data_IF_416985569188
#
_entry.id   IF_416985569188
#
_cell.length_a   1.000
_cell.length_b   1.000
_cell.length_c   1.000
_cell.angle_alpha   90.00
_cell.angle_beta   90.00
_cell.angle_gamma   90.00
#
_symmetry.space_group_name_H-M   'P 1'
#
loop_
_entity.id
_entity.type
_entity.pdbx_description
1 polymer ?
#
# COMPACT_ATOMS: atom_id res chain seq x y z
N UNK A 1 -17.73 -1.37 -63.49
CA UNK A 1 -18.54 -0.97 -62.12
C UNK A 1 -18.68 -2.94 -61.69
N UNK A 2 -18.13 -3.35 -60.65
CA UNK A 2 -17.92 -4.58 -60.17
C UNK A 2 -18.94 -4.48 -58.67
N UNK A 3 -19.39 -4.97 -58.40
CA UNK A 3 -20.64 -4.78 -57.07
C UNK A 3 -19.21 -5.91 -56.05
N UNK A 4 -18.52 -4.51 -55.25
CA UNK A 4 -18.17 -4.89 -53.70
C UNK A 4 -18.95 -5.68 -52.46
N UNK A 5 -18.77 -7.09 -52.58
CA UNK A 5 -19.60 -7.88 -51.81
C UNK A 5 -18.83 -7.61 -50.48
N UNK A 6 -19.20 -6.57 -49.41
CA UNK A 6 -18.97 -6.27 -47.96
C UNK A 6 -20.11 -7.25 -47.32
N UNK A 7 -18.83 -8.43 -47.04
CA UNK A 7 -19.04 -9.74 -46.02
C UNK A 7 -19.05 -8.71 -44.46
N UNK A 8 -20.31 -8.40 -43.75
CA UNK A 8 -20.58 -8.07 -42.63
C UNK A 8 -20.09 -9.32 -42.44
N UNK A 9 -19.24 -9.64 -41.33
CA UNK A 9 -19.10 -10.75 -40.24
C UNK A 9 -19.58 -10.59 -39.18
N UNK A 10 -20.60 -11.20 -39.38
CA UNK A 10 -21.56 -12.03 -37.97
C UNK A 10 -20.73 -11.76 -36.67
N UNK A 11 -21.33 -11.01 -35.66
CA UNK A 11 -20.39 -11.19 -34.37
C UNK A 11 -21.03 -12.41 -34.24
N UNK A 12 -20.11 -13.38 -33.66
CA UNK A 12 -20.41 -14.53 -33.24
C UNK A 12 -20.71 -14.20 -31.64
N UNK A 13 -22.38 -13.57 -31.28
CA UNK A 13 -22.66 -13.60 -30.32
C UNK A 13 -23.39 -15.22 -29.81
N UNK A 14 -22.16 -16.24 -29.50
CA UNK A 14 -22.44 -17.76 -29.10
C UNK A 14 -22.09 -17.40 -27.95
N UNK A 15 -23.09 -17.15 -26.69
CA UNK A 15 -22.89 -16.99 -25.25
C UNK A 15 -22.63 -18.76 -24.89
N UNK A 16 -21.92 -18.79 -24.31
CA UNK A 16 -21.32 -19.94 -23.91
C UNK A 16 -22.74 -20.81 -22.67
N UNK A 17 -23.01 -21.65 -23.91
CA UNK A 17 -23.96 -22.44 -23.55
C UNK A 17 -24.51 -23.40 -22.55
N UNK A 18 -23.88 -23.40 -21.15
CA UNK A 18 -23.59 -23.77 -20.05
C UNK A 18 -24.70 -24.76 -19.25
N UNK A 19 -24.69 -25.88 -18.94
CA UNK A 19 -26.16 -26.29 -18.17
C UNK A 19 -25.72 -25.60 -16.68
N UNK A 20 -26.86 -25.71 -16.16
CA UNK A 20 -26.77 -25.09 -15.00
C UNK A 20 -25.84 -25.75 -13.67
N UNK A 21 -25.51 -26.86 -13.61
CA UNK A 21 -24.27 -27.85 -13.24
C UNK A 21 -23.19 -27.10 -13.55
N UNK A 22 -22.76 -26.87 -14.68
CA UNK A 22 -21.19 -26.71 -15.04
C UNK A 22 -21.33 -24.70 -14.94
N UNK A 23 -22.79 -24.04 -14.64
CA UNK A 23 -22.63 -22.73 -14.12
C UNK A 23 -22.47 -22.41 -12.91
N UNK A 24 -23.12 -23.27 -12.03
CA UNK A 24 -22.83 -23.68 -11.05
C UNK A 24 -21.54 -23.52 -10.35
N UNK A 25 -20.91 -24.51 -11.00
CA UNK A 25 -19.01 -25.12 -10.64
C UNK A 25 -18.67 -23.70 -11.03
N UNK A 26 -18.12 -23.21 -11.97
CA UNK A 26 -17.79 -21.78 -12.16
C UNK A 26 -18.18 -20.49 -11.34
N UNK A 27 -19.18 -20.34 -11.25
CA UNK A 27 -19.48 -19.58 -9.80
C UNK A 27 -18.53 -19.99 -8.61
N UNK A 28 -18.64 -21.29 -8.42
CA UNK A 28 -18.10 -21.84 -7.13
C UNK A 28 -16.70 -21.40 -6.93
N UNK A 29 -16.03 -21.86 -8.40
CA UNK A 29 -14.63 -21.60 -8.87
C UNK A 29 -14.55 -20.49 -9.01
N UNK A 30 -14.95 -19.02 -9.39
CA UNK A 30 -14.82 -17.61 -9.57
C UNK A 30 -14.77 -17.66 -8.03
N UNK A 31 -16.13 -17.50 -6.85
CA UNK A 31 -15.85 -17.36 -5.59
C UNK A 31 -14.58 -17.59 -4.92
N UNK A 32 -14.07 -19.16 -5.21
CA UNK A 32 -13.04 -19.69 -4.54
C UNK A 32 -11.63 -19.20 -4.82
N UNK A 33 -11.45 -18.68 -6.44
CA UNK A 33 -10.35 -18.01 -6.62
C UNK A 33 -9.88 -16.75 -6.26
N UNK A 34 -10.83 -15.52 -6.14
CA UNK A 34 -10.72 -13.99 -5.80
C UNK A 34 -11.40 -14.23 -4.07
N UNK A 35 -10.97 -15.34 -3.03
CA UNK A 35 -11.25 -15.63 -2.14
C UNK A 35 -9.80 -14.60 -1.58
N UNK A 36 -10.10 -13.85 -0.28
CA UNK A 36 -8.82 -13.51 0.37
C UNK A 36 -8.63 -11.98 0.13
N UNK A 37 -9.37 -11.02 -1.40
CA UNK A 37 -9.34 -10.08 -1.94
C UNK A 37 -10.08 -9.57 -1.20
N UNK A 38 -9.71 -8.12 -0.25
CA UNK A 38 -10.56 -7.49 0.56
C UNK A 38 -12.12 -7.21 -0.04
N UNK A 39 -12.73 -7.06 0.74
CA UNK A 39 -14.52 -6.18 0.26
C UNK A 39 -13.87 -5.58 -0.28
N UNK A 40 -15.02 -4.67 -1.49
CA UNK A 40 -14.90 -3.07 -2.12
C UNK A 40 -13.38 -3.06 -2.96
N UNK A 41 -12.70 -3.97 -2.75
CA UNK A 41 -11.45 -3.53 -3.96
C UNK A 41 -11.63 -4.05 -4.70
N UNK A 42 -12.37 -4.99 -5.36
CA UNK A 42 -13.07 -5.75 -6.53
C UNK A 42 -14.08 -5.07 -6.96
N UNK A 43 -14.91 -4.49 -8.00
CA UNK A 43 -16.13 -4.72 -8.36
C UNK A 43 -16.55 -5.77 -7.63
N UNK A 44 -18.23 -5.81 -7.57
CA UNK A 44 -19.28 -6.78 -7.75
C UNK A 44 -19.00 -7.83 -8.69
N UNK A 45 -18.42 -8.81 -8.82
CA UNK A 45 -18.17 -9.78 -9.98
C UNK A 45 -18.82 -10.68 -9.94
N UNK A 46 -19.70 -11.41 -11.04
CA UNK A 46 -20.15 -12.14 -11.40
C UNK A 46 -19.89 -13.37 -12.47
N UNK A 47 -20.29 -14.31 -12.64
CA UNK A 47 -20.10 -15.46 -13.67
C UNK A 47 -20.06 -14.68 -15.18
N UNK A 48 -21.49 -13.62 -15.70
CA UNK A 48 -21.85 -13.25 -16.23
C UNK A 48 -20.37 -12.22 -16.68
N UNK A 49 -19.90 -11.60 -15.78
CA UNK A 49 -19.06 -10.49 -16.29
C UNK A 49 -18.15 -11.34 -16.71
N UNK A 50 -16.98 -12.71 -16.07
CA UNK A 50 -16.50 -12.91 -17.11
C UNK A 50 -16.64 -13.74 -18.40
N UNK A 51 -18.33 -13.95 -18.55
CA UNK A 51 -18.62 -14.69 -20.00
C UNK A 51 -18.67 -13.48 -20.80
N UNK A 52 -19.21 -12.75 -20.63
CA UNK A 52 -19.93 -11.31 -21.19
C UNK A 52 -18.30 -10.61 -21.38
N UNK A 53 -17.17 -10.74 -20.63
CA UNK A 53 -16.05 -10.00 -20.87
C UNK A 53 -16.68 -8.32 -20.59
N UNK A 54 -17.23 -8.23 -19.26
CA UNK A 54 -17.96 -6.48 -19.43
C UNK A 54 -16.63 -5.74 -19.10
N UNK A 55 -16.77 -4.55 -19.13
CA UNK A 55 -15.41 -3.62 -18.68
C UNK A 55 -14.80 -3.56 -17.67
N UNK A 56 -15.59 -3.91 -16.33
CA UNK A 56 -15.76 -4.35 -14.67
C UNK A 56 -14.72 -5.46 -14.78
N UNK A 57 -14.90 -6.52 -15.58
CA UNK A 57 -14.15 -7.69 -15.43
C UNK A 57 -12.53 -7.23 -16.19
N UNK A 58 -12.89 -6.75 -17.14
CA UNK A 58 -11.12 -6.34 -18.03
C UNK A 58 -10.50 -5.11 -17.43
N UNK A 59 -11.19 -4.06 -16.87
CA UNK A 59 -10.12 -3.37 -16.65
C UNK A 59 -10.88 -2.83 -15.10
N UNK A 60 -10.11 -3.45 -13.84
CA UNK A 60 -10.42 -3.11 -12.51
C UNK A 60 -9.19 -1.70 -12.29
N UNK A 61 -10.15 -0.64 -11.88
CA UNK A 61 -9.27 0.03 -11.11
C UNK A 61 -8.12 -0.06 -9.94
N UNK A 62 -7.26 0.34 -10.32
CA UNK A 62 -6.19 0.38 -9.30
C UNK A 62 -5.29 -0.80 -9.37
N UNK A 63 -5.31 -1.38 -10.34
CA UNK A 63 -4.59 -2.43 -11.11
C UNK A 63 -3.77 -2.17 -12.46
N UNK A 64 -2.60 -2.29 -12.42
CA UNK A 64 -2.20 -2.38 -13.72
C UNK A 64 -2.58 -3.41 -14.72
N UNK A 65 -2.42 -2.86 -15.97
CA UNK A 65 -3.14 -3.15 -17.10
C UNK A 65 -2.69 -4.70 -17.41
N UNK A 66 -1.35 -5.13 -16.92
CA UNK A 66 -0.51 -6.62 -16.89
C UNK A 66 -0.54 -7.82 -16.10
N UNK A 67 -1.29 -7.21 -15.35
CA UNK A 67 -1.90 -8.01 -13.85
C UNK A 67 -3.05 -8.19 -13.61
N UNK A 68 -4.08 -7.69 -14.39
CA UNK A 68 -5.60 -7.65 -14.31
C UNK A 68 -6.20 -9.17 -14.10
N UNK A 69 -7.35 -9.04 -13.75
CA UNK A 69 -8.06 -10.16 -13.52
C UNK A 69 -7.69 -11.27 -13.65
N UNK A 70 -7.75 -11.15 -15.69
CA UNK A 70 -7.35 -12.56 -16.26
C UNK A 70 -6.21 -13.37 -15.63
N UNK A 71 -4.78 -12.16 -15.69
CA UNK A 71 -3.54 -12.81 -14.54
C UNK A 71 -4.19 -13.68 -13.66
N UNK A 72 -4.52 -12.39 -12.89
CA UNK A 72 -5.06 -13.02 -11.42
C UNK A 72 -5.86 -14.45 -11.34
N UNK A 73 -6.57 -14.72 -11.79
CA UNK A 73 -7.51 -16.05 -11.91
C UNK A 73 -6.43 -17.38 -12.38
N UNK A 74 -5.22 -17.02 -13.69
CA UNK A 74 -4.57 -17.52 -14.07
C UNK A 74 -3.73 -18.18 -13.18
N UNK A 75 -3.53 -16.67 -12.32
CA UNK A 75 -1.87 -17.19 -11.77
C UNK A 75 -2.27 -17.72 -9.88
N UNK A 76 -3.64 -18.02 -10.16
CA UNK A 76 -4.22 -17.75 -8.66
C UNK A 76 -3.09 -18.85 -7.92
N UNK A 77 -2.86 -20.32 -8.50
CA UNK A 77 -2.66 -21.54 -7.78
C UNK A 77 -0.82 -20.47 -7.12
N UNK A 78 -0.20 -19.92 -8.49
CA UNK A 78 1.10 -20.00 -7.63
C UNK A 78 1.11 -18.55 -6.65
N UNK A 79 0.18 -17.77 -6.67
CA UNK A 79 -0.25 -16.58 -5.01
C UNK A 79 -0.46 -17.81 -4.02
N UNK A 80 -1.23 -18.78 -4.14
CA UNK A 80 -1.37 -18.93 -3.11
C UNK A 80 -0.16 -20.36 -2.60
N UNK A 81 0.81 -20.77 -3.12
CA UNK A 81 1.57 -21.14 -2.97
C UNK A 81 2.55 -20.63 -1.42
N UNK A 82 2.13 -19.51 -1.22
CA UNK A 82 2.69 -19.37 -0.04
C UNK A 82 2.17 -18.20 0.93
N UNK A 83 0.23 -18.75 0.89
CA UNK A 83 -0.68 -18.54 1.98
C UNK A 83 -1.06 -16.99 1.44
N UNK A 84 -0.68 -16.65 0.02
CA UNK A 84 -1.30 -14.98 -0.63
C UNK A 84 -0.36 -14.07 -0.10
N UNK A 85 0.84 -14.70 0.61
CA UNK A 85 1.99 -13.78 0.96
C UNK A 85 2.93 -13.21 0.36
N UNK A 86 3.36 -11.83 0.19
CA UNK A 86 4.98 -11.59 -0.36
C UNK A 86 6.09 -12.15 0.10
N UNK A 87 6.82 -12.80 -0.51
CA UNK A 87 8.14 -13.07 -0.28
C UNK A 87 9.60 -12.21 -1.14
N UNK A 88 10.88 -12.01 -0.48
CA UNK A 88 11.78 -11.76 -0.97
C UNK A 88 12.45 -12.55 -2.09
N UNK A 89 12.30 -13.78 -2.09
CA UNK A 89 13.13 -14.53 -3.40
C UNK A 89 12.35 -14.67 -4.78
N UNK A 90 13.24 -14.25 -5.60
CA UNK A 90 12.55 -14.53 -6.75
C UNK A 90 12.82 -15.71 -7.66
N UNK A 91 13.68 -16.60 -7.15
CA UNK A 91 13.38 -17.79 -7.66
C UNK A 91 12.11 -18.44 -7.03
N UNK A 92 11.32 -18.01 -6.13
CA UNK A 92 10.48 -18.71 -5.26
C UNK A 92 8.89 -18.17 -5.87
N UNK A 93 9.04 -17.19 -6.02
CA UNK A 93 8.03 -16.20 -6.38
C UNK A 93 8.37 -15.02 -7.36
N UNK A 94 8.26 -15.15 -8.41
CA UNK A 94 8.19 -13.88 -9.19
C UNK A 94 7.60 -12.75 -8.96
N UNK A 95 8.59 -11.76 -9.41
CA UNK A 95 8.13 -10.04 -9.39
C UNK A 95 6.88 -10.02 -9.85
N UNK A 96 5.88 -10.54 -11.18
CA UNK A 96 4.58 -10.38 -11.25
C UNK A 96 3.66 -10.93 -9.87
N UNK A 97 4.17 -12.12 -9.46
CA UNK A 97 2.96 -12.43 -8.41
C UNK A 97 3.36 -11.84 -7.46
N UNK A 98 4.63 -11.12 -6.73
CA UNK A 98 4.51 -10.07 -6.06
C UNK A 98 3.59 -8.96 -6.27
N UNK A 99 4.08 -8.53 -7.15
CA UNK A 99 2.98 -7.31 -7.60
C UNK A 99 0.92 -7.62 -7.56
N UNK A 100 0.84 -8.80 -8.01
CA UNK A 100 -0.54 -9.17 -7.90
C UNK A 100 -0.69 -9.06 -6.58
N UNK A 101 0.31 -9.56 -5.62
CA UNK A 101 -0.40 -10.07 -4.26
C UNK A 101 0.06 -8.42 -3.41
N UNK A 102 0.43 -7.33 -4.01
CA UNK A 102 0.49 -6.04 -3.45
C UNK A 102 -0.57 -5.27 -3.73
N UNK A 103 -0.93 -5.45 -5.35
CA UNK A 103 -1.92 -4.86 -6.04
C UNK A 103 -3.36 -5.37 -5.44
N UNK A 104 -3.66 -6.31 -5.43
CA UNK A 104 -4.93 -7.18 -5.22
C UNK A 104 -5.15 -6.98 -3.41
N UNK A 105 -3.88 -6.92 -2.69
CA UNK A 105 -3.78 -6.83 -1.20
C UNK A 105 -4.00 -7.88 -0.60
N UNK A 106 -3.75 -9.13 -0.97
CA UNK A 106 -4.31 -10.24 -0.73
C UNK A 106 -3.29 -10.72 0.95
N UNK A 107 -2.13 -9.74 1.25
CA UNK A 107 -0.89 -9.33 2.28
C UNK A 107 -1.28 -8.04 3.41
N UNK A 108 -2.25 -8.21 4.38
CA UNK A 108 -2.69 -6.88 4.88
C UNK A 108 -1.21 -6.37 5.57
N UNK A 109 -0.46 -6.84 5.60
CA UNK A 109 1.21 -6.29 5.80
C UNK A 109 2.42 -5.45 4.76
N UNK A 110 1.72 -5.91 3.63
CA UNK A 110 2.30 -5.33 2.44
C UNK A 110 1.24 -4.92 1.44
N UNK A 111 0.83 -4.01 1.85
CA UNK A 111 -0.08 -2.81 0.56
C UNK A 111 -0.05 -1.68 0.82
N UNK A 112 -0.80 -1.25 0.34
CA UNK A 112 -0.32 0.66 0.28
C UNK A 112 -1.57 1.19 0.70
N UNK A 113 -2.96 0.46 1.32
CA UNK A 113 -4.16 0.98 2.02
C UNK A 113 -3.86 1.09 3.13
N UNK A 114 -4.01 2.69 3.46
CA UNK A 114 -3.83 3.06 4.66
C UNK A 114 -4.67 3.21 5.96
N UNK A 115 -5.68 1.89 5.49
CA UNK A 115 -6.56 2.17 6.63
C UNK A 115 -6.64 0.61 7.54
N UNK A 116 -5.25 -0.24 6.79
CA UNK A 116 -4.67 -1.33 7.36
C UNK A 116 -3.73 -0.68 8.64
N UNK A 117 -4.19 -1.25 10.04
CA UNK A 117 -3.37 -0.86 11.08
C UNK A 117 -1.79 -0.53 10.86
N UNK A 118 -1.27 -1.64 10.25
CA UNK A 118 0.06 -2.28 9.89
C UNK A 118 0.64 -1.20 8.99
N UNK A 119 -0.29 -0.76 7.90
CA UNK A 119 0.57 0.12 7.10
C UNK A 119 0.54 1.68 7.57
N UNK A 120 -0.14 1.93 8.60
CA UNK A 120 -0.73 3.68 9.51
C UNK A 120 0.59 3.71 10.12
N UNK A 121 0.51 2.08 11.28
CA UNK A 121 1.95 2.46 11.81
C UNK A 121 3.51 2.52 11.33
N UNK A 122 3.82 1.65 10.29
CA UNK A 122 4.80 1.83 9.14
C UNK A 122 4.89 3.43 8.57
N UNK A 123 3.68 3.57 7.89
CA UNK A 123 4.14 5.53 7.32
C UNK A 123 4.40 6.62 8.74
N UNK A 124 3.62 6.50 9.99
CA UNK A 124 4.37 6.74 11.39
C UNK A 124 5.78 6.98 11.59
N UNK A 125 6.04 5.52 11.89
CA UNK A 125 7.28 4.94 12.30
C UNK A 125 8.16 5.99 11.01
N UNK A 126 8.07 5.75 9.94
CA UNK A 126 8.83 6.10 8.57
C UNK A 126 9.57 7.70 8.72
N UNK A 127 7.90 8.68 9.08
CA UNK A 127 7.91 9.88 8.92
C UNK A 127 8.58 10.31 10.00
N UNK A 128 8.77 9.53 10.94
CA UNK A 128 9.05 9.82 12.45
C UNK A 128 10.71 9.44 12.07
N UNK A 129 11.00 9.05 11.61
CA UNK A 129 12.14 8.31 11.03
C UNK A 129 13.18 9.26 10.42
N UNK A 130 12.32 10.01 9.20
CA UNK A 130 12.81 10.99 8.64
C UNK A 130 13.19 12.50 9.35
N UNK A 131 11.89 12.69 9.95
CA UNK A 131 12.06 13.62 10.66
C UNK A 131 13.22 13.96 11.64
N UNK A 132 13.65 12.91 12.67
CA UNK A 132 14.67 12.59 13.60
C UNK A 132 15.76 12.73 12.88
N UNK A 133 16.10 11.87 11.66
CA UNK A 133 16.97 12.13 10.78
C UNK A 133 17.53 13.05 10.42
N UNK A 134 16.89 14.23 9.97
CA UNK A 134 16.84 15.93 9.62
C UNK A 134 16.79 16.31 10.55
N UNK A 135 16.62 17.04 11.54
CA UNK A 135 16.16 17.36 12.27
C UNK A 135 18.07 17.12 13.43
N UNK A 136 19.22 16.29 13.53
CA UNK A 136 20.14 15.67 14.00
C UNK A 136 21.19 16.31 12.92
N UNK A 137 21.21 16.22 11.24
CA UNK A 137 21.87 16.70 10.51
C UNK A 137 22.07 17.62 10.51
N UNK A 138 20.84 18.68 10.48
CA UNK A 138 20.97 20.20 10.84
C UNK A 138 21.40 20.60 11.89
N UNK A 139 21.65 20.31 13.19
CA UNK A 139 22.40 20.40 14.44
C UNK A 139 24.04 20.26 13.93
N UNK A 140 24.36 19.28 13.02
CA UNK A 140 25.99 18.79 12.98
C UNK A 140 26.03 19.77 12.07
N UNK A 141 25.76 20.40 11.05
CA UNK A 141 26.05 21.59 10.62
C UNK A 141 26.06 22.89 11.03
N UNK A 142 25.03 23.26 12.00
CA UNK A 142 24.91 24.89 13.08
C UNK A 142 26.41 24.74 13.53
N UNK A 143 26.27 23.48 14.37
CA UNK A 143 27.98 23.19 15.39
C UNK A 143 29.01 23.41 14.48
N UNK A 144 29.56 23.24 13.43
CA UNK A 144 30.84 23.83 12.80
C UNK A 144 30.63 24.88 12.56
N UNK A 145 30.13 25.98 12.62
CA UNK A 145 29.41 27.54 11.91
C UNK A 145 29.88 28.13 13.57
N UNK A 146 29.88 27.59 14.82
CA UNK A 146 29.96 28.88 15.86
C UNK A 146 31.32 28.18 16.42
N UNK A 147 32.29 29.54 16.25
CA UNK A 147 33.70 29.41 16.71
C UNK A 147 33.27 29.51 18.34
N UNK A 148 34.06 28.91 18.71
CA UNK A 148 33.93 28.76 20.27
C UNK A 148 34.33 29.54 21.06
N UNK A 149 34.14 30.04 21.62
CA UNK A 149 34.50 31.00 23.24
C UNK A 149 34.00 30.49 24.44
N UNK A 150 35.18 29.99 24.85
CA UNK A 150 35.20 29.41 25.78
C UNK A 150 35.25 30.19 26.63
N UNK A 151 33.98 29.86 27.73
CA UNK A 151 33.63 30.57 28.89
C UNK A 151 33.65 29.02 30.06
N UNK A 152 34.66 29.66 30.86
CA UNK A 152 34.38 28.54 31.83
C UNK A 152 32.91 28.51 33.31
N UNK A 153 32.13 27.81 33.54
CA UNK A 153 31.31 28.14 34.50
C UNK A 153 30.52 26.96 34.85
N UNK A 154 31.30 26.63 36.12
CA UNK A 154 30.68 25.63 37.07
C UNK A 154 29.73 24.70 37.13
N UNK A 155 30.01 23.73 38.31
CA UNK A 155 29.21 22.77 38.27
C UNK A 155 28.40 22.76 39.04
N UNK A 156 27.07 22.20 39.15
CA UNK A 156 25.80 21.52 39.71
C UNK A 156 25.33 20.32 39.42
N UNK A 157 25.48 19.70 40.93
CA UNK A 157 24.92 18.41 40.59
C UNK A 157 23.48 18.15 41.02
N UNK A 158 22.73 17.68 40.23
CA UNK A 158 21.35 17.36 40.50
C UNK A 158 20.82 16.36 40.07
N UNK A 159 20.47 15.08 40.96
CA UNK A 159 18.89 13.90 40.51
C UNK A 159 19.41 12.91 39.59
N UNK A 160 19.05 11.91 40.52
CA UNK A 160 18.91 10.43 40.10
C UNK A 160 17.42 10.39 39.13
N UNK A 161 17.23 10.83 37.76
CA UNK A 161 16.18 10.72 36.83
C UNK A 161 16.23 9.72 36.16
N UNK A 162 15.80 8.45 36.39
CA UNK A 162 15.60 7.03 35.40
C UNK A 162 15.63 7.41 34.21
N UNK A 163 14.83 8.77 33.63
CA UNK A 163 14.49 9.10 32.09
C UNK A 163 15.10 9.37 31.39
N UNK A 164 16.46 9.27 32.26
CA UNK A 164 17.81 9.79 31.13
C UNK A 164 19.02 8.32 30.06
N UNK A 165 17.74 7.38 30.13
CA UNK A 165 18.97 6.50 29.00
C UNK A 165 19.01 7.47 27.52
N UNK A 166 19.94 8.24 27.64
CA UNK A 166 20.81 8.67 26.79
C UNK A 166 20.43 7.71 25.52
N UNK A 167 19.44 7.62 25.04
CA UNK A 167 19.26 6.54 23.31
C UNK A 167 19.62 7.43 22.51
N UNK A 168 20.98 7.09 22.31
CA UNK A 168 21.76 7.39 21.38
C UNK A 168 21.27 7.80 19.55
N UNK A 169 20.89 8.71 19.49
CA UNK A 169 20.73 8.41 18.13
C UNK A 169 21.32 8.03 16.85
N UNK A 170 20.35 6.51 16.36
CA UNK A 170 21.37 5.72 15.14
C UNK A 170 21.00 6.29 13.97
N UNK A 171 22.07 7.12 13.12
CA UNK A 171 22.06 7.33 12.10
C UNK A 171 21.32 6.95 10.86
N UNK A 172 20.41 6.70 9.97
CA UNK A 172 19.95 5.90 9.39
C UNK A 172 21.02 6.09 7.96
N UNK A 173 20.87 4.55 7.77
CA UNK A 173 21.77 4.61 6.25
C UNK A 173 21.07 4.97 5.28
N UNK A 174 21.75 6.09 4.35
CA UNK A 174 21.11 6.64 2.85
C UNK A 174 20.20 5.43 2.06
N UNK A 175 20.86 4.46 1.99
CA UNK A 175 19.78 3.46 1.26
C UNK A 175 18.85 3.06 2.17
N UNK A 176 18.20 3.12 3.61
CA UNK A 176 17.51 2.84 4.21
C UNK A 176 16.89 4.02 4.05
N UNK A 177 16.71 5.60 4.14
CA UNK A 177 16.10 6.55 3.83
C UNK A 177 15.76 6.47 2.58
N UNK A 178 16.32 5.75 1.64
CA UNK A 178 15.66 5.79 0.14
C UNK A 178 14.86 4.85 -0.07
N UNK A 179 14.87 3.53 0.57
CA UNK A 179 14.31 2.92 0.83
C UNK A 179 12.59 3.55 1.87
N UNK A 180 12.80 3.68 2.85
CA UNK A 180 11.63 5.00 3.07
C UNK A 180 11.09 5.74 2.21
N UNK A 181 11.82 6.71 1.73
CA UNK A 181 11.45 7.68 0.81
C UNK A 181 10.48 6.58 -0.33
N UNK A 182 11.14 5.83 -1.00
CA UNK A 182 10.37 5.32 -2.09
C UNK A 182 8.93 4.58 -1.09
N UNK A 183 8.41 3.89 -0.26
CA UNK A 183 7.48 3.36 0.48
C UNK A 183 6.39 4.43 0.76
N UNK A 184 6.81 5.91 1.28
CA UNK A 184 6.11 6.72 1.24
C UNK A 184 5.75 7.54 -0.32
N UNK A 185 6.43 7.56 -1.17
CA UNK A 185 6.19 7.88 -2.59
C UNK A 185 5.15 6.62 -2.82
N UNK A 186 5.35 5.97 -2.53
CA UNK A 186 4.30 4.58 -3.27
C UNK A 186 2.82 4.89 -2.87
N UNK A 187 2.61 5.20 -1.22
CA UNK A 187 1.79 5.56 -0.54
C UNK A 187 0.58 6.72 -0.87
N UNK A 188 1.61 8.20 -1.45
CA UNK A 188 1.07 9.21 -2.02
C UNK A 188 0.67 9.16 -3.27
N UNK A 189 1.26 8.54 -4.12
CA UNK A 189 0.87 7.88 -5.48
C UNK A 189 -0.55 7.14 -5.07
N UNK A 190 -0.34 6.36 -4.06
CA UNK A 190 -1.86 5.51 -4.40
C UNK A 190 -3.15 6.00 -3.75
N UNK A 191 -2.59 7.11 -2.94
CA UNK A 191 -3.67 8.03 -2.25
C UNK A 191 -3.96 9.14 -3.51
N UNK A 192 -3.31 9.47 -3.84
CA UNK A 192 -3.54 11.23 -5.16
C UNK A 192 -3.59 10.99 -6.35
N UNK A 193 -3.19 9.63 -7.11
CA UNK A 193 -3.16 8.99 -8.60
C UNK A 193 -3.63 7.92 -8.42
N UNK A 194 -4.22 7.09 -7.96
CA UNK A 194 -4.35 5.56 -7.58
C UNK A 194 -4.42 4.87 -9.33
N UNK A 195 -4.54 5.50 -9.88
CA UNK A 195 -5.53 4.88 -11.31
C UNK A 195 -4.31 5.05 -12.11
N UNK A 196 -3.38 5.98 -12.57
CA UNK A 196 -2.81 6.36 -13.58
C UNK A 196 -1.28 6.17 -14.06
N UNK A 197 -0.39 6.32 -13.07
CA UNK A 197 1.05 6.00 -13.27
C UNK A 197 1.89 4.82 -12.92
N UNK A 198 1.19 3.99 -11.39
CA UNK A 198 1.65 3.13 -10.73
C UNK A 198 3.50 3.18 -10.68
N UNK A 199 3.93 4.17 -11.04
CA UNK A 199 6.07 4.17 -11.51
C UNK A 199 6.26 4.37 -9.73
N UNK A 200 5.46 5.02 -8.98
CA UNK A 200 6.05 5.24 -7.56
C UNK A 200 6.04 3.43 -6.74
N UNK A 201 4.69 3.09 -6.77
CA UNK A 201 4.37 1.65 -6.33
C UNK A 201 5.05 0.44 -6.78
N UNK A 202 5.30 0.48 -8.40
CA UNK A 202 6.08 -0.26 -9.20
C UNK A 202 7.94 -0.11 -8.59
N UNK A 203 8.66 0.97 -8.39
CA UNK A 203 9.55 1.80 -8.07
C UNK A 203 10.04 0.89 -6.86
N UNK A 204 9.04 1.14 -5.78
CA UNK A 204 8.74 0.49 -4.30
C UNK A 204 8.72 -0.56 -4.41
N UNK A 205 8.31 -1.30 -5.01
CA UNK A 205 7.99 -3.47 -4.96
C UNK A 205 9.44 -3.94 -6.04
N UNK A 206 10.03 -3.13 -6.40
CA UNK A 206 11.30 -3.25 -6.93
C UNK A 206 12.60 -3.33 -6.12
N UNK A 207 12.71 -2.44 -5.73
CA UNK A 207 13.61 -1.64 -4.36
C UNK A 207 12.92 -2.72 -3.41
N UNK A 208 12.01 -3.27 -2.74
CA UNK A 208 11.25 -4.23 -1.89
C UNK A 208 12.27 -5.59 -1.98
N UNK A 209 11.50 -6.17 -3.37
CA UNK A 209 12.04 -7.46 -3.77
C UNK A 209 13.51 -7.36 -3.71
N UNK A 210 14.28 -6.69 -4.59
CA UNK A 210 15.93 -7.01 -4.48
C UNK A 210 16.47 -6.48 -3.38
N UNK A 211 15.69 -5.43 -2.18
CA UNK A 211 16.41 -5.05 -1.00
C UNK A 211 16.29 -5.87 0.07
N UNK A 212 17.60 -5.18 0.73
CA UNK A 212 17.54 -5.84 2.44
C UNK A 212 16.56 -5.58 3.34
N UNK A 213 16.18 -4.56 3.11
CA UNK A 213 14.61 -4.09 4.00
C UNK A 213 13.41 -4.64 3.77
N UNK A 214 12.30 -4.61 4.82
CA UNK A 214 11.15 -4.85 5.03
C UNK A 214 10.76 -4.07 6.09
N UNK A 215 9.33 -4.06 5.52
CA UNK A 215 8.20 -3.14 5.94
C UNK A 215 8.33 -4.00 7.68
N UNK A 216 7.41 -3.29 8.81
CA UNK A 216 7.37 -3.81 10.07
C UNK A 216 6.09 -5.14 9.67
N UNK A 217 6.11 -5.57 9.84
CA UNK A 217 5.03 -6.80 9.44
C UNK A 217 4.63 -7.28 11.22
N UNK A 218 5.44 -7.75 11.98
CA UNK A 218 5.33 -8.13 13.35
C UNK A 218 5.25 -7.49 14.69
N UNK A 219 4.12 -7.12 14.64
CA UNK A 219 4.03 -6.29 16.18
C UNK A 219 3.65 -7.30 17.01
N UNK A 220 4.22 -7.18 18.46
CA UNK A 220 3.73 -8.12 19.47
C UNK A 220 2.57 -7.17 20.27
N UNK A 221 1.32 -7.97 20.81
CA UNK A 221 0.36 -7.08 21.71
C UNK A 221 0.59 -5.91 22.00
N UNK A 222 2.13 -5.76 23.22
CA UNK A 222 2.02 -4.89 24.18
C UNK A 222 2.22 -3.31 22.74
N UNK A 223 3.05 -3.71 21.92
CA UNK A 223 3.31 -3.03 20.52
C UNK A 223 2.66 -2.14 20.07
N UNK A 224 1.12 -3.24 19.99
CA UNK A 224 0.09 -2.39 19.22
C UNK A 224 -0.83 -1.95 19.81
N UNK A 225 -1.03 -1.98 21.47
CA UNK A 225 -1.59 -1.35 22.09
C UNK A 225 -0.94 -0.30 22.21
N UNK A 226 0.91 -0.12 22.34
CA UNK A 226 1.10 1.33 22.79
C UNK A 226 1.15 1.94 21.01
N UNK A 227 1.17 1.89 19.88
CA UNK A 227 1.36 2.25 18.56
C UNK A 227 -0.09 2.69 18.84
N UNK A 228 -1.39 2.13 19.05
CA UNK A 228 -2.47 2.75 18.92
C UNK A 228 -3.03 3.79 19.77
N UNK A 229 -2.29 3.80 20.99
CA UNK A 229 -2.39 4.53 22.38
C UNK A 229 -1.62 6.17 21.72
N UNK A 230 -0.49 5.89 20.98
CA UNK A 230 0.60 6.86 20.31
C UNK A 230 -0.14 7.60 19.18
N UNK A 231 -0.48 6.84 18.40
CA UNK A 231 -1.78 7.38 17.31
C UNK A 231 -2.63 7.83 17.39
N UNK A 232 -3.48 8.03 18.11
CA UNK A 232 -4.65 8.70 19.33
C UNK A 232 -4.18 9.97 19.33
N UNK A 233 -2.99 10.32 19.89
CA UNK A 233 -2.77 11.31 20.78
C UNK A 233 -2.20 12.05 19.29
N UNK A 234 -1.21 11.58 18.39
CA UNK A 234 -0.83 12.30 17.41
C UNK A 234 -1.61 12.55 16.46
N UNK A 235 -2.74 11.71 16.38
CA UNK A 235 -3.80 12.04 15.28
C UNK A 235 -4.48 13.75 16.01
N UNK A 236 -4.29 13.87 17.39
CA UNK A 236 -4.82 15.13 17.68
C UNK A 236 -3.78 16.20 17.40
N UNK A 237 -2.91 16.16 17.53
CA UNK A 237 -1.84 17.13 17.20
C UNK A 237 -1.29 17.18 16.15
N UNK A 238 -1.86 16.76 15.17
CA UNK A 238 -1.63 16.59 13.79
C UNK A 238 -3.03 17.05 13.31
N UNK A 239 -4.27 17.42 13.84
CA UNK A 239 -4.91 18.26 13.60
C UNK A 239 -5.22 19.58 14.22
N UNK A 240 -4.43 19.80 14.92
CA UNK A 240 -4.01 20.95 15.61
C UNK A 240 -3.06 22.01 14.71
N UNK A 241 -2.27 20.90 13.85
CA UNK A 241 -0.43 21.47 13.34
C UNK A 241 -0.87 21.93 11.99
N UNK A 242 -2.30 21.28 11.54
CA UNK A 242 -2.80 21.57 10.27
C UNK A 242 -3.73 22.67 10.26
N UNK A 243 -4.20 22.68 11.08
CA UNK A 243 -5.03 23.66 11.22
C UNK A 243 -3.79 25.17 11.30
N UNK A 244 -3.00 25.12 12.04
CA UNK A 244 -2.05 26.49 12.02
C UNK A 244 -1.52 26.00 10.85
N UNK A 245 -0.87 25.42 9.82
CA UNK A 245 -0.08 25.47 9.04
C UNK A 245 -1.11 26.05 7.85
N UNK A 246 -2.70 25.90 7.63
CA UNK A 246 -3.33 26.33 6.67
C UNK A 246 -3.91 27.80 6.83
N UNK A 247 -3.40 28.26 8.60
CA UNK A 247 -3.83 29.56 9.11
C UNK A 247 -2.40 30.12 8.40
N UNK A 248 -0.82 30.23 8.73
CA UNK A 248 -0.12 30.42 8.40
C UNK A 248 0.09 30.84 6.62
N UNK A 249 0.21 30.04 6.35
CA UNK A 249 0.18 29.67 4.63
C UNK A 249 -0.56 30.44 3.70
N UNK A 250 -2.01 30.15 4.28
CA UNK A 250 -3.44 30.41 3.31
C UNK A 250 -4.08 29.25 2.44
N UNK A 251 -4.58 29.02 2.12
CA UNK A 251 -5.39 27.96 1.69
C UNK A 251 -5.07 27.41 0.18
N UNK A 252 -4.57 28.11 -0.60
CA UNK A 252 -3.68 27.65 -1.84
C UNK A 252 -2.58 27.10 -1.82
N UNK A 253 -1.54 27.62 -0.68
CA UNK A 253 -0.28 27.15 -0.80
C UNK A 253 -0.08 26.24 0.22
N UNK A 254 -1.39 26.10 1.20
CA UNK A 254 -1.81 24.71 1.90
C UNK A 254 -2.49 23.30 1.22
N UNK A 255 -3.12 23.44 0.17
CA UNK A 255 -3.74 22.65 -0.47
C UNK A 255 -2.46 22.22 -1.79
N UNK A 256 -1.47 22.84 -1.93
CA UNK A 256 -0.29 22.76 -2.81
C UNK A 256 0.44 21.89 -1.79
N UNK A 257 1.28 22.69 -0.93
CA UNK A 257 2.03 21.96 -0.33
C UNK A 257 2.09 20.88 1.01
N UNK A 258 1.05 20.89 1.93
CA UNK A 258 0.68 20.20 2.49
C UNK A 258 -0.74 19.04 2.11
N UNK A 259 -1.81 19.58 1.13
CA UNK A 259 -2.87 18.66 1.09
C UNK A 259 -2.73 17.31 0.84
N UNK A 260 -1.73 16.91 -0.68
CA UNK A 260 -1.24 15.85 -0.70
C UNK A 260 -0.65 14.61 0.03
N UNK A 261 -0.28 15.33 1.85
CA UNK A 261 0.08 14.49 2.18
C UNK A 261 -1.12 14.13 3.00
N UNK A 262 -2.33 15.03 3.32
CA UNK A 262 -3.24 14.57 4.33
C UNK A 262 -4.44 13.70 3.78
N UNK A 263 -4.57 13.07 4.88
CA UNK A 263 -5.45 11.44 4.41
C UNK A 263 -3.94 10.52 4.25
N UNK A 264 -3.15 10.78 3.11
CA UNK A 264 -2.20 9.22 2.85
C UNK A 264 -0.99 9.31 4.11
N UNK A 265 -0.50 10.15 3.74
CA UNK A 265 0.75 10.05 4.98
C UNK A 265 0.55 10.01 6.44
N UNK A 266 -0.38 11.31 6.67
CA UNK A 266 -0.94 12.47 7.91
C UNK A 266 -2.35 11.98 8.20
N UNK A 267 -2.93 11.79 8.75
CA UNK A 267 -4.31 11.67 9.49
C UNK A 267 -5.01 13.39 9.04
N UNK A 268 -5.86 13.87 8.57
CA UNK A 268 -6.40 15.05 8.61
C UNK A 268 -8.10 15.07 9.21
N UNK A 269 -8.60 16.01 8.78
CA UNK A 269 -9.98 16.17 8.96
C UNK A 269 -10.94 16.13 7.58
N UNK A 270 -12.54 15.40 7.49
CA UNK A 270 -13.05 15.98 6.12
C UNK A 270 -12.83 17.02 5.58
N UNK A 271 -13.27 18.18 6.39
CA UNK A 271 -12.91 19.81 5.81
C UNK A 271 -11.83 20.27 5.69
N UNK A 272 -10.54 19.46 6.40
CA UNK A 272 -9.23 19.94 5.41
C UNK A 272 -8.48 20.00 4.18
N UNK A 273 -9.43 19.73 2.99
CA UNK A 273 -9.43 19.85 1.77
C UNK A 273 -8.59 19.21 1.27
N UNK A 274 -9.03 17.84 0.90
CA UNK A 274 -8.58 16.72 0.24
C UNK A 274 -10.09 15.91 -0.37
N UNK A 275 -10.07 16.31 -1.95
CA UNK A 275 -11.14 15.46 -2.07
C UNK A 275 -11.13 13.53 -1.95
N UNK A 276 -12.33 13.05 -1.38
CA UNK A 276 -11.83 12.08 -0.88
C UNK A 276 -12.65 10.76 -2.00
N UNK A 277 -11.99 10.85 -3.23
CA UNK A 277 -12.31 9.79 -4.14
C UNK A 277 -12.58 8.30 -3.46
N UNK A 278 -11.82 8.00 -2.69
CA UNK A 278 -12.08 6.59 -1.69
C UNK A 278 -12.80 6.49 -0.92
N UNK A 279 -13.58 7.71 -0.03
CA UNK A 279 -14.49 7.99 1.32
C UNK A 279 -15.84 7.35 0.86
N UNK A 280 -16.09 7.04 -0.25
CA UNK A 280 -17.69 6.87 -1.09
C UNK A 280 -18.19 5.43 -0.80
N UNK A 281 -16.80 4.48 -0.34
CA UNK A 281 -17.11 2.80 -0.71
C UNK A 281 -17.63 2.24 0.81
N UNK A 282 -17.04 3.27 2.15
CA UNK A 282 -16.35 2.17 2.87
C UNK A 282 -17.29 2.64 4.75
N UNK A 283 -18.03 3.81 4.49
CA UNK A 283 -18.07 4.47 5.61
C UNK A 283 -20.13 3.64 5.78
N UNK A 284 -20.53 3.23 4.57
CA UNK A 284 -21.74 2.97 5.33
C UNK A 284 -22.26 1.59 4.95
N UNK A 285 -21.30 1.13 6.12
CA UNK A 285 -21.88 -0.48 6.73
C UNK A 285 -22.97 -0.19 7.15
N UNK A 286 -23.88 0.44 6.85
CA UNK A 286 -25.40 0.41 6.98
C UNK A 286 -26.08 1.10 5.87
N UNK A 287 -27.25 0.66 5.52
CA UNK A 287 -27.91 0.78 4.94
C UNK A 287 -27.86 1.25 3.37
N UNK A 288 -28.00 1.04 2.18
CA UNK A 288 -27.99 1.91 0.80
C UNK A 288 -27.57 1.42 0.14
N UNK A 289 -27.76 0.93 -1.21
CA UNK A 289 -27.27 0.84 -2.69
C UNK A 289 -26.92 2.12 -3.14
N UNK A 290 -25.75 2.39 -3.56
CA UNK A 290 -24.51 3.32 -4.44
C UNK A 290 -24.64 2.90 -6.00
N UNK A 291 -24.95 2.75 -7.01
CA UNK A 291 -24.62 2.82 -8.32
C UNK A 291 -23.66 3.35 -8.44
N UNK A 292 -22.41 2.69 -8.31
CA UNK A 292 -21.30 3.31 -9.38
C UNK A 292 -20.90 3.09 -10.88
N UNK A 293 -22.24 4.12 -11.55
CA UNK A 293 -22.18 3.94 -12.87
C UNK A 293 -20.73 5.09 -13.50
N UNK A 294 -20.62 5.33 -14.20
CA UNK A 294 -18.50 5.81 -15.12
C UNK A 294 -17.83 6.64 -14.16
N UNK A 295 -16.67 5.53 -14.68
CA UNK A 295 -15.06 6.19 -14.67
C UNK A 295 -14.67 5.12 -15.96
N UNK A 296 -14.70 5.00 -17.17
CA UNK A 296 -14.40 4.48 -18.42
C UNK A 296 -13.43 5.44 -18.10
N UNK A 297 -11.84 5.64 -18.70
CA UNK A 297 -11.25 6.14 -19.79
C UNK A 297 -11.06 5.56 -20.75
N UNK A 298 -10.68 6.24 -22.21
CA UNK A 298 -10.96 6.08 -23.77
C UNK A 298 -9.67 5.13 -23.93
N UNK A 299 -9.58 4.39 -24.23
CA UNK A 299 -8.91 3.34 -25.55
C UNK A 299 -7.68 3.56 -25.34
N UNK A 300 -6.09 2.78 -25.05
CA UNK A 300 -5.11 2.62 -26.19
C UNK A 300 -4.89 1.27 -26.02
N UNK A 301 -5.05 0.13 -26.65
CA UNK A 301 -3.96 -1.19 -26.66
C UNK A 301 -4.24 -2.08 -27.82
N UNK A 302 -3.54 -2.37 -29.02
CA UNK A 302 -4.10 -3.44 -29.71
C UNK A 302 -3.39 -4.58 -29.01
N UNK A 303 -4.86 -5.01 -28.69
CA UNK A 303 -4.51 -6.83 -28.05
C UNK A 303 -4.74 -7.60 -29.61
N UNK A 304 -3.65 -8.40 -29.92
CA UNK A 304 -3.59 -9.58 -30.80
C UNK A 304 -5.24 -10.48 -30.15
N UNK A 305 -5.47 -10.45 -31.51
CA UNK A 305 -6.88 -11.45 -31.47
C UNK A 305 -6.62 -12.90 -30.99
N UNK A 306 -6.59 -13.38 -29.68
CA UNK A 306 -7.15 -14.62 -29.63
C UNK A 306 -8.26 -14.91 -29.54
N UNK A 307 -8.78 -15.91 -30.48
CA UNK A 307 -10.50 -15.74 -31.09
C UNK A 307 -11.01 -16.82 -29.93
N UNK A 308 -10.60 -16.92 -27.94
CA UNK A 308 -11.19 -17.05 -27.15
C UNK A 308 -11.29 -16.35 -25.74
N UNK A 309 -11.96 -16.14 -25.11
CA UNK A 309 -12.68 -15.63 -24.12
C UNK A 309 -11.41 -16.23 -22.83
N UNK A 310 -10.44 -15.31 -22.61
CA UNK A 310 -9.28 -15.46 -22.25
C UNK A 310 -9.26 -15.20 -20.72
N UNK A 311 -10.50 -14.48 -19.85
CA UNK A 311 -11.10 -14.48 -18.63
C UNK A 311 -11.63 -15.84 -18.23
N UNK A 312 -12.36 -16.59 -19.07
CA UNK A 312 -13.03 -18.37 -18.75
C UNK A 312 -11.83 -19.19 -18.93
N UNK A 313 -10.85 -19.04 -20.31
CA UNK A 313 -9.94 -19.64 -19.42
C UNK A 313 -8.89 -19.54 -18.40
N UNK A 314 -8.38 -18.46 -18.10
CA UNK A 314 -8.10 -17.80 -17.01
C UNK A 314 -9.10 -18.41 -15.73
N UNK A 315 -9.91 -18.33 -15.33
CA UNK A 315 -10.96 -18.94 -14.57
C UNK A 315 -10.83 -20.49 -14.38
N UNK A 316 -10.93 -21.01 -15.79
CA UNK A 316 -10.56 -22.93 -15.69
C UNK A 316 -9.30 -22.89 -15.36
N UNK A 317 -8.12 -22.45 -15.69
CA UNK A 317 -6.86 -22.64 -15.29
C UNK A 317 -6.69 -23.37 -14.04
N UNK A 318 -6.13 -24.77 -13.63
CA UNK A 318 -5.67 -25.66 -12.67
C UNK A 318 -5.64 -24.76 -11.46
N UNK A 319 -6.53 -25.08 -9.90
CA UNK A 319 -6.49 -24.38 -9.09
C UNK A 319 -7.05 -25.61 -7.65
N UNK A 320 -6.12 -25.37 -7.18
CA UNK A 320 -6.13 -26.54 -5.63
C UNK A 320 -6.40 -25.71 -4.58
N UNK A 321 -7.50 -25.51 -4.24
CA UNK A 321 -7.51 -24.58 -2.72
C UNK A 321 -6.79 -25.54 -1.71
N UNK A 322 -5.70 -24.75 -1.02
CA UNK A 322 -4.99 -25.07 -0.12
C UNK A 322 -5.79 -24.49 1.03
N UNK A 323 -7.08 -24.63 1.35
CA UNK A 323 -7.86 -23.93 2.09
C UNK A 323 -7.90 -24.33 3.45
N UNK A 324 -7.37 -25.48 4.13
CA UNK A 324 -7.05 -26.05 5.61
C UNK A 324 -5.74 -26.38 5.78
N UNK A 325 -4.36 -26.58 4.73
CA UNK A 325 -3.49 -27.58 5.44
C UNK A 325 -1.94 -26.25 5.44
N UNK A 326 -2.16 -25.31 5.18
CA UNK A 326 -1.32 -24.19 5.05
C UNK A 326 -0.97 -23.36 6.16
N UNK A 327 -2.70 -23.43 7.15
CA UNK A 327 -2.33 -22.30 8.15
C UNK A 327 -1.11 -23.16 9.57
N UNK A 328 -1.08 -24.54 9.78
CA UNK A 328 -0.31 -25.33 10.75
C UNK A 328 1.34 -25.42 9.61
N UNK A 329 1.46 -25.17 8.38
CA UNK A 329 2.31 -25.41 7.38
C UNK A 329 2.85 -23.96 7.09
N UNK A 330 2.46 -23.02 7.22
CA UNK A 330 2.98 -21.79 7.37
C UNK A 330 3.74 -21.03 8.88
N UNK A 331 2.62 -21.59 9.62
CA UNK A 331 3.09 -21.72 10.72
C UNK A 331 4.33 -22.32 11.38
N UNK A 332 4.07 -23.66 10.54
CA UNK A 332 5.52 -24.51 10.55
C UNK A 332 6.44 -24.16 9.91
N UNK A 333 6.60 -23.45 9.24
CA UNK A 333 7.42 -22.89 8.12
C UNK A 333 8.12 -21.40 9.21
N UNK A 334 7.35 -21.00 9.74
CA UNK A 334 7.77 -20.28 10.56
C UNK A 334 8.59 -20.49 11.96
N UNK A 335 8.14 -21.66 12.59
CA UNK A 335 8.36 -21.95 13.07
C UNK A 335 9.85 -23.19 12.89
N UNK A 336 9.93 -23.65 11.84
CA UNK A 336 10.78 -24.59 11.04
C UNK A 336 11.95 -24.36 10.53
N UNK A 337 12.40 -23.32 10.08
CA UNK A 337 13.75 -22.85 9.53
C UNK A 337 14.02 -22.74 7.97
N UNK A 338 12.21 -23.25 7.14
CA UNK A 338 12.24 -22.35 5.65
C UNK A 338 11.39 -21.41 6.03
N UNK A 339 12.10 -19.92 6.45
CA UNK A 339 12.00 -18.98 6.03
C UNK A 339 11.95 -18.09 5.26
N UNK A 340 10.83 -18.15 4.43
CA UNK A 340 10.50 -17.12 3.19
C UNK A 340 11.79 -15.98 3.65
N UNK A 341 12.50 -15.77 2.55
CA UNK A 341 13.71 -15.02 2.82
C UNK A 341 13.28 -13.59 2.90
N UNK A 342 12.22 -13.41 4.88
CA UNK A 342 11.82 -11.69 4.94
C UNK A 342 13.27 -10.88 5.15
N UNK A 343 12.85 -10.11 4.47
CA UNK A 343 13.79 -8.94 5.23
C UNK A 343 14.15 -8.37 6.38
N UNK A 344 15.05 -7.72 6.65
CA UNK A 344 15.33 -6.61 8.06
C UNK A 344 13.98 -5.42 8.31
N UNK A 345 13.64 -4.90 9.25
CA UNK A 345 13.27 -3.55 9.13
C UNK A 345 14.14 -2.76 9.43
N UNK A 346 14.16 -1.61 8.57
CA UNK A 346 15.38 0.01 8.48
C UNK A 346 16.05 0.01 10.33
N UNK A 347 14.90 -0.25 11.46
CA UNK A 347 15.87 -0.49 12.56
C UNK A 347 14.75 -1.12 13.20
N UNK A 348 15.52 -1.15 14.74
CA UNK A 348 14.92 -1.96 15.69
C UNK A 348 13.54 -1.22 16.02
N UNK A 349 12.70 -2.26 16.55
CA UNK A 349 11.21 -1.68 16.21
C UNK A 349 10.95 -1.18 17.48
N UNK A 350 11.84 -1.30 18.84
CA UNK A 350 11.66 -0.70 19.74
C UNK A 350 11.85 1.13 19.59
N UNK A 351 13.33 0.89 18.94
CA UNK A 351 14.04 2.65 18.64
C UNK A 351 12.71 3.48 17.98
N UNK A 352 12.39 2.53 16.61
CA UNK A 352 11.39 2.83 15.63
C UNK A 352 9.93 3.65 16.53
N UNK A 353 9.19 2.34 17.14
CA UNK A 353 8.10 3.28 17.92
C UNK A 353 8.26 4.55 18.92
N UNK A 354 10.06 4.21 19.54
CA UNK A 354 10.27 5.52 20.63
C UNK A 354 10.23 6.94 19.44
N UNK A 355 10.67 7.17 18.32
CA UNK A 355 10.68 7.82 17.81
C UNK A 355 9.32 8.35 17.32
N UNK A 356 8.22 7.93 16.54
CA UNK A 356 7.04 8.01 16.79
C UNK A 356 6.40 8.72 17.91
N UNK A 357 6.80 8.00 19.29
CA UNK A 357 6.73 8.96 20.50
C UNK A 357 6.91 10.13 21.06
N UNK A 358 8.13 10.35 19.97
CA UNK A 358 9.38 11.97 20.18
C UNK A 358 8.98 12.88 19.25
N UNK A 359 8.98 12.63 17.74
CA UNK A 359 8.38 13.29 17.14
C UNK A 359 7.29 14.09 16.93
N UNK A 360 7.25 15.10 16.77
CA UNK A 360 5.75 15.96 16.95
C UNK A 360 5.41 16.00 15.42
N UNK A 361 4.09 16.92 15.16
CA UNK A 361 3.92 17.28 13.80
C UNK A 361 4.53 18.27 13.28
N UNK A 362 4.82 19.25 14.17
CA UNK A 362 5.93 20.57 14.08
C UNK A 362 7.36 20.44 13.53
N UNK A 363 7.19 19.18 13.60
CA UNK A 363 9.36 18.81 13.43
C UNK A 363 9.06 17.87 12.23
N UNK A 364 7.45 16.90 11.72
CA UNK A 364 7.62 16.20 10.55
C UNK A 364 7.40 16.73 9.52
N UNK A 365 6.36 18.10 9.82
CA UNK A 365 5.89 18.75 8.39
C UNK A 365 6.62 19.35 7.36
N UNK A 366 7.72 19.72 8.22
CA UNK A 366 8.57 20.76 7.55
C UNK A 366 9.53 19.76 7.02
N UNK A 367 10.02 18.75 7.07
CA UNK A 367 10.43 17.08 6.47
C UNK A 367 9.76 16.86 5.17
N UNK A 368 8.34 16.85 5.48
CA UNK A 368 7.47 16.15 4.42
C UNK A 368 7.74 17.54 2.92
N UNK A 369 7.43 17.67 3.52
CA UNK A 369 7.32 19.33 2.45
C UNK A 369 8.56 19.65 1.55
N UNK A 370 9.06 19.49 2.25
CA UNK A 370 10.88 19.50 1.73
C UNK A 370 11.40 17.80 0.88
N UNK A 371 10.92 16.53 1.66
CA UNK A 371 11.38 15.49 0.98
C UNK A 371 10.21 15.50 -0.58
N UNK A 372 9.32 15.69 -0.71
CA UNK A 372 8.26 15.96 -1.74
C UNK A 372 7.44 17.17 -1.88
N UNK A 373 8.43 17.77 -2.64
CA UNK A 373 8.12 19.28 -3.40
C UNK A 373 7.31 19.23 -4.31
N UNK A 374 6.92 17.99 -5.07
CA UNK A 374 6.12 18.04 -6.16
C UNK A 374 5.19 17.15 -5.79
#
# INVERSE_FOLDING_TARGET
MMPTTTVVLARNTHGFDFDDSKKAELELLLKTKLQGVPNHHLPSLILSDILDQTPRALNIANIPSDIQLQFFLQDRAAIDNYAGKAIKDDDKQSFDITRAIWFYRLDEAHQFQRFHDIVRWNTAIYVALLAQHSKVSSKKYASHSEVRVVHHGHSSKDSHNPRNTKDTYKPLPSAAIRFITQYLTAIIEHHNTPTSSFAARESFLRAWKSGPWDLFTVFGGAQKKLMKNTMKVLSKDWEAELAIAKKQMGKERYEWEVGKFVGGLIPGRKDQGVGAWERRGEEKARDGDIDMENAAPKDQGEGKESDGNGLLEALLSPYVSHTKHTEKQAEAETRGGMTAVQGTPVIDMRYAITMVQRMKPEDILPVLIRLFPE
#
